data_IF_890129072750
#
_entry.id   IF_890129072750
#
_cell.length_a   1.000
_cell.length_b   1.000
_cell.length_c   1.000
_cell.angle_alpha   90.00
_cell.angle_beta   90.00
_cell.angle_gamma   90.00
#
_symmetry.space_group_name_H-M   'P 1'
#
loop_
_entity.id
_entity.type
_entity.pdbx_description
1 polymer ?
#
# COMPACT_ATOMS: atom_id res chain seq x y z
N UNK A 1 25.40 21.50 -15.88
CA UNK A 1 23.97 21.20 -15.70
C UNK A 1 23.42 19.60 -15.68
N UNK A 2 24.23 19.55 -14.04
CA UNK A 2 23.81 18.27 -13.69
C UNK A 2 23.32 18.00 -12.42
N UNK A 3 23.03 18.82 -11.80
CA UNK A 3 22.76 18.86 -10.35
C UNK A 3 20.84 18.76 -9.93
N UNK A 4 20.00 18.69 -11.16
CA UNK A 4 18.65 18.80 -10.94
C UNK A 4 18.22 17.25 -10.84
N UNK A 5 18.99 16.14 -11.48
CA UNK A 5 18.29 14.63 -11.80
C UNK A 5 18.32 13.64 -10.49
N UNK A 6 19.17 14.67 -9.39
CA UNK A 6 19.69 13.35 -8.45
C UNK A 6 18.28 13.60 -7.50
N UNK A 7 17.64 14.73 -7.44
CA UNK A 7 16.61 14.81 -6.13
C UNK A 7 15.57 14.60 -6.39
N UNK A 8 14.94 14.07 -7.97
CA UNK A 8 13.71 13.39 -8.44
C UNK A 8 13.65 11.83 -8.43
N UNK A 9 14.60 11.48 -7.77
CA UNK A 9 15.14 9.59 -7.57
C UNK A 9 15.35 9.14 -6.35
N UNK A 10 15.24 10.02 -5.56
CA UNK A 10 15.86 9.81 -4.07
C UNK A 10 14.99 9.49 -2.70
N UNK A 11 13.41 9.68 -2.99
CA UNK A 11 12.25 9.62 -2.51
C UNK A 11 11.77 7.52 -2.44
N UNK A 12 11.96 6.98 -1.26
CA UNK A 12 10.95 5.66 -1.60
C UNK A 12 9.72 5.83 -2.43
N UNK A 13 8.98 5.20 -2.58
CA UNK A 13 7.96 5.40 -2.83
C UNK A 13 6.68 4.79 -2.05
N UNK A 14 5.73 5.79 -2.03
CA UNK A 14 5.07 5.30 -0.88
C UNK A 14 4.46 3.81 -0.60
N UNK A 15 4.47 3.13 0.22
CA UNK A 15 4.44 1.54 0.68
C UNK A 15 3.37 1.76 1.63
N UNK A 16 3.73 0.34 2.01
CA UNK A 16 2.67 -0.12 3.18
C UNK A 16 3.54 -1.57 3.61
N UNK A 17 3.45 -1.65 4.62
CA UNK A 17 3.95 -3.22 5.40
C UNK A 17 3.00 -3.71 6.34
N UNK A 18 2.41 -5.09 5.12
CA UNK A 18 0.95 -5.87 5.51
C UNK A 18 1.59 -7.02 6.65
N UNK A 19 1.17 -7.21 7.43
CA UNK A 19 0.85 -8.60 8.04
C UNK A 19 0.20 -9.45 7.59
N UNK A 20 0.64 -10.27 6.78
CA UNK A 20 -0.05 -11.45 6.03
C UNK A 20 -0.11 -13.10 6.97
N UNK A 21 -0.97 -13.97 6.19
CA UNK A 21 -0.60 -15.39 6.83
C UNK A 21 0.95 -15.76 6.56
N UNK A 22 1.43 -15.11 5.41
CA UNK A 22 2.88 -15.59 4.96
C UNK A 22 3.90 -14.65 5.71
N UNK A 23 3.44 -14.04 6.47
CA UNK A 23 4.24 -13.02 7.26
C UNK A 23 4.52 -11.36 6.72
N UNK A 24 5.39 -10.27 7.15
CA UNK A 24 5.11 -9.29 6.44
C UNK A 24 5.77 -9.50 5.41
N UNK A 25 5.08 -8.18 4.43
CA UNK A 25 5.23 -7.92 3.08
C UNK A 25 5.37 -6.29 2.48
N UNK A 26 6.16 -6.12 1.70
CA UNK A 26 5.81 -4.78 1.85
C UNK A 26 5.39 -4.65 0.41
N UNK A 27 4.39 -4.00 0.30
CA UNK A 27 3.35 -3.06 -1.34
C UNK A 27 3.30 -1.52 -1.16
N UNK A 28 3.34 -1.42 -2.58
CA UNK A 28 3.67 -0.20 -2.96
C UNK A 28 2.26 0.38 -3.32
N UNK A 29 1.62 1.48 -2.93
CA UNK A 29 0.39 2.04 -3.04
C UNK A 29 -0.20 2.60 -4.50
N UNK A 30 0.94 2.44 -5.28
CA UNK A 30 0.58 2.64 -6.72
C UNK A 30 0.07 1.50 -7.65
N UNK A 31 0.36 0.30 -6.58
CA UNK A 31 0.31 -1.46 -7.46
C UNK A 31 -1.17 -1.90 -6.48
N UNK A 32 -1.62 -0.76 -5.53
CA UNK A 32 -3.27 -1.45 -5.13
C UNK A 32 -3.91 -0.69 -6.27
N UNK A 33 -5.29 -1.69 -6.39
CA UNK A 33 -5.96 -1.44 -7.46
C UNK A 33 -7.51 -0.84 -6.32
N UNK A 34 -8.25 -1.44 -5.37
CA UNK A 34 -8.83 -1.15 -4.55
C UNK A 34 -8.46 -2.35 -3.13
N UNK A 35 -9.00 -1.38 -2.03
CA UNK A 35 -8.90 -1.79 -0.56
C UNK A 35 -10.55 -2.68 -0.24
N UNK A 36 -10.80 -3.92 0.25
CA UNK A 36 -12.18 -4.23 0.64
C UNK A 36 -12.05 -4.35 1.87
N UNK A 37 -12.86 -4.14 2.72
CA UNK A 37 -13.13 -4.53 4.81
C UNK A 37 -14.34 -5.55 4.21
N UNK A 38 -13.85 -6.81 4.63
CA UNK A 38 -14.82 -7.97 4.36
C UNK A 38 -15.27 -9.12 5.61
N UNK A 39 -16.38 -9.11 6.14
CA UNK A 39 -16.40 -10.34 7.36
C UNK A 39 -15.01 -9.96 8.23
N UNK A 40 -14.59 -9.15 9.06
CA UNK A 40 -13.72 -8.77 9.56
C UNK A 40 -12.02 -9.08 9.46
N UNK A 41 -12.07 -9.36 7.93
CA UNK A 41 -10.87 -9.09 7.15
C UNK A 41 -11.13 -7.82 6.22
N UNK A 42 -9.26 -8.03 5.67
CA UNK A 42 -8.91 -7.00 4.89
C UNK A 42 -8.26 -7.30 3.57
N UNK A 43 -9.14 -6.91 2.71
CA UNK A 43 -8.45 -7.58 1.45
C UNK A 43 -7.49 -6.05 0.34
N UNK A 44 -6.54 -6.48 -0.04
CA UNK A 44 -5.94 -5.58 -0.70
C UNK A 44 -6.07 -6.68 -2.06
N UNK A 45 -6.49 -5.76 -2.91
CA UNK A 45 -6.67 -6.11 -4.58
C UNK A 45 -5.81 -5.40 -5.02
N UNK A 46 -4.89 -6.24 -5.85
CA UNK A 46 -3.15 -5.59 -6.77
C UNK A 46 -3.95 -5.88 -7.90
N UNK A 47 -3.66 -4.01 -8.84
CA UNK A 47 -4.03 -3.75 -10.18
C UNK A 47 -2.80 -5.55 -11.09
N UNK A 48 -1.99 -6.54 -10.26
CA UNK A 48 -0.89 -7.35 -10.98
C UNK A 48 -2.65 -8.74 -10.76
N UNK A 49 -3.52 -8.84 -10.25
CA UNK A 49 -4.57 -9.28 -9.93
C UNK A 49 -4.17 -10.96 -8.98
N UNK A 50 -3.30 -10.18 -8.16
CA UNK A 50 -3.07 -10.51 -6.70
C UNK A 50 -3.94 -10.52 -5.94
N UNK A 51 -4.26 -11.01 -4.74
CA UNK A 51 -4.90 -10.52 -3.22
C UNK A 51 -4.26 -10.86 -2.49
N UNK A 52 -4.30 -10.25 -1.34
CA UNK A 52 -3.52 -10.00 -0.45
C UNK A 52 -4.40 -10.14 1.02
N UNK A 53 -4.73 -10.80 1.81
CA UNK A 53 -5.29 -11.27 3.30
C UNK A 53 -4.22 -10.63 4.28
N UNK A 54 -4.72 -9.45 5.05
CA UNK A 54 -4.32 -9.27 6.61
C UNK A 54 -5.40 -9.34 7.51
N UNK A 55 -5.13 -9.63 8.83
CA UNK A 55 -5.85 -9.80 9.94
C UNK A 55 -6.62 -8.28 10.48
N UNK A 56 -5.62 -7.12 10.35
CA UNK A 56 -5.30 -6.39 10.68
C UNK A 56 -6.83 -5.70 10.31
N UNK A 57 -7.95 -4.73 10.97
CA UNK A 57 -8.88 -4.17 10.69
C UNK A 57 -8.26 -2.97 9.49
N UNK A 58 -9.21 -2.38 8.93
CA UNK A 58 -8.67 -1.16 8.12
C UNK A 58 -8.15 -0.17 8.71
N UNK A 59 -9.02 0.42 9.20
CA UNK A 59 -8.62 1.63 10.31
C UNK A 59 -7.10 1.32 10.93
N UNK A 60 -6.21 0.50 10.83
CA UNK A 60 -4.94 0.45 10.93
C UNK A 60 -4.06 1.08 9.98
N UNK A 61 -4.37 1.22 8.37
CA UNK A 61 -3.93 1.65 7.64
C UNK A 61 -4.46 3.06 6.98
N UNK A 62 -5.71 3.24 7.30
CA UNK A 62 -6.48 4.30 6.64
C UNK A 62 -6.31 5.75 6.91
N UNK A 63 -4.78 6.13 8.17
CA UNK A 63 -4.39 7.19 8.41
C UNK A 63 -3.63 7.38 7.14
N UNK A 64 -2.34 6.07 6.91
CA UNK A 64 -1.76 6.49 5.55
C UNK A 64 -2.18 6.56 4.18
N UNK A 65 -3.39 5.57 3.85
CA UNK A 65 -4.19 5.39 2.95
C UNK A 65 -4.29 6.94 2.23
N UNK A 66 -5.13 7.83 3.76
CA UNK A 66 -5.69 9.14 3.64
C UNK A 66 -4.83 10.10 3.35
N UNK A 67 -3.59 9.98 3.75
CA UNK A 67 -2.36 10.42 3.61
C UNK A 67 -1.89 10.46 2.28
N UNK A 68 -2.31 10.01 1.94
CA UNK A 68 -1.78 9.42 0.39
C UNK A 68 -2.42 10.18 -0.21
N UNK A 69 -1.96 10.60 -2.07
CA UNK A 69 -3.04 11.12 -3.19
C UNK A 69 -3.85 10.13 -3.92
N UNK A 70 -3.91 9.15 -3.25
CA UNK A 70 -4.06 7.98 -4.35
C UNK A 70 -5.60 7.60 -4.22
N UNK A 71 -5.81 7.29 -2.37
CA UNK A 71 -6.46 7.17 -2.19
C UNK A 71 -7.59 7.96 -1.41
N UNK A 72 -9.03 7.67 -1.42
CA UNK A 72 -9.91 8.79 -1.35
C UNK A 72 -11.06 7.84 0.26
#
# INVERSE_FOLDING_TARGET
MEECVVVFNSQEPEHLILKTLGGYQKIYLHDIEYIEAQNKRVFFFMKSGQVLEVTQPLYTYEKKLLDSKVFF
#
